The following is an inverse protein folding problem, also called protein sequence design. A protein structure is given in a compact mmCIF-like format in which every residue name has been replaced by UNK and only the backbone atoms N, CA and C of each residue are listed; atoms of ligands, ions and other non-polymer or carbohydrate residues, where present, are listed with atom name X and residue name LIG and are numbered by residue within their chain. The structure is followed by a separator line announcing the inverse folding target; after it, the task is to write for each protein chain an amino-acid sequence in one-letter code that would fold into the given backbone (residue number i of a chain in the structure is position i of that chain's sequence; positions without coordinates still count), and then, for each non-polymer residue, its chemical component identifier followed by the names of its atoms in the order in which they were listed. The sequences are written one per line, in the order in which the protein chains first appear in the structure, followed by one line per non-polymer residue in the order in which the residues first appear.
data_IF_306375320183
#
_entry.id   IF_306375320183
#
_cell.length_a   1.000
_cell.length_b   1.000
_cell.length_c   1.000
_cell.angle_alpha   90.00
_cell.angle_beta   90.00
_cell.angle_gamma   90.00
#
_symmetry.space_group_name_H-M   'P 1'
#
loop_
_entity.id
_entity.type
_entity.pdbx_description
1 polymer ?
#
# COMPACT_ATOMS: atom_id res chain seq x y z
N UNK A 1 -2.81 -0.71 20.65
CA UNK A 1 -2.89 -1.57 20.07
C UNK A 1 -3.09 -0.81 18.64
N UNK A 2 -2.86 -1.89 17.51
CA UNK A 2 -2.45 -1.46 15.91
C UNK A 2 -4.26 -1.21 15.24
N UNK A 3 -4.06 -0.14 14.80
CA UNK A 3 -5.64 0.25 13.93
C UNK A 3 -6.40 -0.96 13.34
N UNK A 4 -5.70 -1.55 12.82
CA UNK A 4 -6.32 -3.22 12.04
C UNK A 4 -7.33 -2.66 11.15
N UNK A 5 -7.00 -1.70 9.55
CA UNK A 5 -7.77 -1.14 8.80
C UNK A 5 -6.75 -1.67 7.66
N UNK A 6 -7.44 -1.45 6.13
CA UNK A 6 -6.57 -1.33 5.29
C UNK A 6 -6.92 0.14 4.44
N UNK A 7 -6.31 1.28 4.41
CA UNK A 7 -5.81 2.70 4.53
C UNK A 7 -5.57 3.59 3.42
N UNK A 8 -5.10 2.52 2.62
CA UNK A 8 -4.43 2.81 0.82
C UNK A 8 -4.54 1.37 0.30
N UNK A 9 -3.55 1.89 -0.65
CA UNK A 9 -2.56 1.17 -1.88
C UNK A 9 -1.64 1.81 -2.50
N UNK A 10 -0.83 0.93 -3.20
CA UNK A 10 0.04 1.44 -3.92
C UNK A 10 0.75 0.86 -5.35
N UNK A 11 1.45 1.04 -6.31
CA UNK A 11 1.36 0.08 -7.31
C UNK A 11 3.28 -0.40 -7.25
N UNK A 12 2.88 -1.56 -7.35
CA UNK A 12 4.81 -2.00 -6.64
C UNK A 12 5.20 -1.86 -8.57
N UNK A 13 6.52 -1.29 -8.20
CA UNK A 13 7.29 -0.75 -9.66
C UNK A 13 8.86 -2.12 -10.00
N UNK A 14 8.83 -2.56 -8.74
CA UNK A 14 10.59 -3.46 -9.05
C UNK A 14 10.82 -3.80 -7.37
N UNK A 15 11.57 -4.63 -7.58
CA UNK A 15 12.04 -5.77 -6.45
C UNK A 15 13.70 -5.27 -6.20
N UNK A 16 14.67 -4.86 -5.28
CA UNK A 16 15.83 -4.69 -4.98
C UNK A 16 16.20 -5.95 -4.10
N UNK A 17 17.47 -6.33 -4.56
CA UNK A 17 17.66 -7.63 -3.53
C UNK A 17 19.33 -7.62 -3.63
N UNK A 18 19.52 -7.01 -2.65
CA UNK A 18 20.66 -6.50 -2.17
C UNK A 18 21.60 -6.80 -0.63
N UNK A 19 22.54 -6.50 -0.34
CA UNK A 19 23.34 -6.36 1.34
C UNK A 19 22.34 -5.67 1.70
N UNK A 20 21.98 -5.53 3.29
CA UNK A 20 21.24 -4.74 3.81
C UNK A 20 21.89 -3.59 4.15
N UNK A 21 23.39 -3.31 4.44
CA UNK A 21 24.30 -2.22 4.37
C UNK A 21 24.04 -1.52 3.09
N UNK A 22 24.35 -2.01 1.88
CA UNK A 22 24.02 -1.58 0.03
C UNK A 22 22.41 -0.97 0.21
N UNK A 23 21.51 -1.67 0.62
CA UNK A 23 19.92 -1.41 0.31
C UNK A 23 19.61 -0.30 1.64
N UNK A 24 20.09 0.12 2.96
CA UNK A 24 19.91 0.82 3.21
C UNK A 24 20.59 2.31 2.82
N UNK A 25 21.86 2.28 2.11
CA UNK A 25 22.72 2.99 1.54
C UNK A 25 21.66 3.74 0.25
N UNK A 26 21.14 3.14 -0.18
CA UNK A 26 20.25 3.49 -1.07
C UNK A 26 18.84 4.03 -0.97
N UNK A 27 18.07 3.46 0.08
CA UNK A 27 16.57 3.72 -0.29
C UNK A 27 16.44 4.14 1.42
N UNK A 28 18.02 4.21 1.99
CA UNK A 28 17.24 4.37 3.76
C UNK A 28 16.56 5.95 4.20
N UNK A 29 16.38 6.56 3.05
CA UNK A 29 15.44 7.99 3.22
C UNK A 29 15.10 7.85 2.73
N UNK A 30 14.01 7.31 2.18
CA UNK A 30 12.89 6.84 1.76
C UNK A 30 11.76 5.73 1.94
N UNK A 31 12.48 4.78 2.90
CA UNK A 31 11.95 4.19 3.49
C UNK A 31 11.09 3.93 5.05
N UNK A 32 10.87 5.30 5.58
CA UNK A 32 10.32 5.84 6.29
C UNK A 32 10.68 4.74 8.00
N UNK A 33 11.94 4.26 7.28
CA UNK A 33 12.19 3.11 8.91
C UNK A 33 13.17 3.90 9.69
N UNK A 34 13.43 3.51 10.90
CA UNK A 34 15.21 4.41 11.55
C UNK A 34 16.11 3.44 11.22
N UNK A 35 17.13 3.71 11.09
CA UNK A 35 18.31 2.79 10.76
C UNK A 35 18.53 1.65 11.68
N UNK A 36 18.58 1.85 13.06
CA UNK A 36 18.77 0.82 13.80
C UNK A 36 17.80 -0.45 14.02
N UNK A 37 16.23 0.14 13.45
CA UNK A 37 15.37 -0.97 13.17
C UNK A 37 15.34 -1.70 12.41
N UNK A 38 15.83 -0.96 11.19
CA UNK A 38 16.12 -1.65 10.07
C UNK A 38 17.31 -2.36 10.11
N UNK A 39 18.52 -2.43 10.34
CA UNK A 39 19.93 -3.31 10.97
C UNK A 39 19.36 -3.99 11.70
N UNK A 40 18.51 -4.16 12.81
CA UNK A 40 17.91 -5.28 13.60
C UNK A 40 17.43 -6.45 13.30
N UNK A 41 16.17 -5.42 12.47
CA UNK A 41 15.68 -6.54 11.12
C UNK A 41 16.19 -7.25 10.44
N UNK A 42 17.63 -7.08 10.23
CA UNK A 42 18.36 -8.00 8.87
C UNK A 42 19.50 -8.86 9.65
N UNK A 43 19.55 -8.66 11.10
CA UNK A 43 20.60 -8.76 11.60
C UNK A 43 20.78 -10.55 11.40
N UNK A 44 22.42 -10.84 11.41
CA UNK A 44 23.03 -11.69 10.41
C UNK A 44 22.40 -12.31 9.39
N UNK A 45 21.32 -11.29 8.33
CA UNK A 45 21.41 -11.99 7.01
C UNK A 45 21.75 -11.08 6.15
N UNK A 46 22.34 -12.08 4.47
CA UNK A 46 23.58 -11.43 3.81
C UNK A 46 22.86 -10.89 2.53
N UNK A 47 21.40 -10.50 3.05
CA UNK A 47 20.21 -10.36 1.65
C UNK A 47 19.10 -9.77 2.44
N UNK A 48 18.55 -8.76 1.97
CA UNK A 48 17.65 -8.00 2.19
C UNK A 48 16.68 -7.70 0.36
N UNK A 49 15.35 -7.50 0.90
CA UNK A 49 15.03 -6.81 -0.37
C UNK A 49 13.76 -5.79 -0.16
N UNK A 50 13.95 -4.86 -1.19
CA UNK A 50 13.38 -3.49 -0.93
C UNK A 50 12.11 -3.68 -2.40
N UNK A 51 10.51 -3.35 -1.85
CA UNK A 51 9.81 -2.94 -3.01
C UNK A 51 9.96 -1.44 -3.45
N UNK A 52 10.29 -0.89 -4.67
CA UNK A 52 9.79 0.24 -5.41
C UNK A 52 8.15 0.37 -5.27
N UNK A 53 7.53 1.45 -4.74
CA UNK A 53 5.93 2.10 -5.11
C UNK A 53 5.94 3.31 -5.26
N UNK A 54 4.82 3.43 -6.16
CA UNK A 54 4.25 4.37 -6.99
C UNK A 54 2.80 4.55 -6.71
N UNK A 55 2.31 5.78 -7.20
CA UNK A 55 0.83 6.18 -7.03
C UNK A 55 0.41 5.88 -5.56
N UNK A 56 0.96 6.53 -4.31
CA UNK A 56 0.41 5.80 -2.95
C UNK A 56 -1.37 6.26 -3.61
N UNK A 57 -2.27 5.40 -3.49
CA UNK A 57 -3.48 6.20 -3.30
C UNK A 57 -3.83 5.59 -1.99
N UNK A 58 -4.46 6.99 -0.80
CA UNK A 58 -4.74 7.02 0.36
C UNK A 58 -6.52 6.51 -0.05
N UNK A 59 -7.19 5.85 0.82
CA UNK A 59 -8.87 5.12 0.58
C UNK A 59 -9.26 6.90 1.31
N UNK A 60 -10.28 6.72 0.32
CA UNK A 60 -11.40 7.71 1.56
C UNK A 60 -11.79 7.34 2.56
N UNK A 61 -12.33 6.05 2.62
CA UNK A 61 -12.88 5.47 3.86
C UNK A 61 -12.16 4.22 4.25
N UNK A 62 -11.28 4.28 5.11
CA UNK A 62 -10.55 3.08 5.58
C UNK A 62 -11.67 1.81 5.74
N UNK A 63 -10.98 0.51 5.08
CA UNK A 63 -11.69 -0.74 5.46
C UNK A 63 -11.15 -1.55 6.67
N UNK A 64 -11.95 -1.74 7.34
CA UNK A 64 -11.83 -1.82 9.36
C UNK A 64 -11.48 -3.55 8.97
N UNK A 65 -11.09 -4.11 9.90
CA UNK A 65 -10.77 -5.43 10.03
C UNK A 65 -11.93 -6.13 10.05
N UNK A 66 -12.78 -5.79 10.55
CA UNK A 66 -14.06 -6.05 11.20
C UNK A 66 -15.08 -6.46 9.16
N UNK A 67 -15.07 -5.47 9.11
CA UNK A 67 -15.43 -5.55 7.84
C UNK A 67 -14.49 -6.83 6.71
N UNK A 68 -13.29 -6.68 6.90
CA UNK A 68 -12.76 -7.85 6.15
C UNK A 68 -13.24 -9.19 6.55
N UNK A 69 -12.96 -9.89 7.97
CA UNK A 69 -13.68 -10.63 8.46
C UNK A 69 -15.17 -11.16 8.28
N UNK A 70 -15.89 -10.21 8.22
CA UNK A 70 -17.46 -10.09 7.87
C UNK A 70 -17.50 -11.02 6.34
N UNK A 71 -16.89 -10.40 5.75
CA UNK A 71 -16.79 -10.92 4.29
C UNK A 71 -15.80 -11.92 3.84
N UNK A 72 -14.96 -12.43 4.00
CA UNK A 72 -14.40 -13.51 4.14
C UNK A 72 -14.01 -13.91 5.57
N UNK A 73 -14.87 -14.84 5.87
CA UNK A 73 -14.92 -15.63 6.85
C UNK A 73 -13.35 -16.33 7.54
N UNK A 74 -12.64 -15.78 8.08
CA UNK A 74 -11.68 -15.85 8.42
C UNK A 74 -10.22 -14.67 7.67
N UNK A 75 -10.63 -13.94 7.48
CA UNK A 75 -9.15 -13.01 6.80
C UNK A 75 -8.69 -12.93 7.96
N UNK A 76 -7.11 -12.78 8.11
CA UNK A 76 -6.39 -12.53 9.28
C UNK A 76 -5.29 -11.58 8.24
N UNK A 77 -4.61 -10.62 8.91
CA UNK A 77 -3.43 -9.72 8.15
C UNK A 77 -2.85 -10.59 7.81
N UNK A 78 -1.84 -11.03 6.83
CA UNK A 78 -1.04 -12.02 6.07
C UNK A 78 0.49 -11.13 6.97
N UNK A 79 1.12 -12.30 7.33
CA UNK A 79 2.80 -11.93 7.45
C UNK A 79 3.59 -11.14 6.63
N UNK A 80 3.22 -11.95 5.49
CA UNK A 80 4.31 -10.96 4.44
C UNK A 80 2.67 -10.52 3.76
N UNK A 81 2.53 -11.47 2.58
CA UNK A 81 1.43 -10.91 1.88
C UNK A 81 0.20 -11.79 0.96
N UNK A 82 -0.84 -11.52 0.74
CA UNK A 82 -1.94 -12.78 0.11
C UNK A 82 -2.17 -12.28 -0.94
N UNK A 83 -2.51 -13.38 -2.08
CA UNK A 83 -2.87 -12.54 -3.26
C UNK A 83 -4.27 -13.11 -3.22
N UNK A 84 -5.02 -11.78 -3.93
CA UNK A 84 -6.52 -11.81 -3.66
C UNK A 84 -7.20 -12.45 -4.94
N UNK A 85 -8.09 -12.82 -5.00
CA UNK A 85 -9.15 -14.03 -5.96
C UNK A 85 -9.64 -12.72 -6.48
N UNK A 86 -9.77 -12.72 -7.98
CA UNK A 86 -10.27 -11.75 -9.08
C UNK A 86 -12.20 -12.09 -8.91
N UNK A 87 -12.19 -12.71 -8.49
CA UNK A 87 -13.61 -12.56 -8.30
C UNK A 87 -13.94 -12.95 -7.07
N UNK A 88 -13.31 -12.92 -6.36
CA UNK A 88 -13.71 -13.16 -4.30
C UNK A 88 -13.94 -11.76 -3.61
N UNK A 89 -14.66 -11.91 -3.21
CA UNK A 89 -15.41 -10.97 -2.14
C UNK A 89 -14.58 -9.92 -2.04
N UNK A 90 -13.61 -10.01 -1.50
CA UNK A 90 -12.12 -8.93 -0.87
C UNK A 90 -11.86 -8.09 -1.58
N UNK A 91 -11.67 -8.75 -3.36
CA UNK A 91 -11.06 -7.72 -4.47
C UNK A 91 -12.34 -6.28 -4.46
N UNK A 92 -13.58 -7.18 -4.64
CA UNK A 92 -15.21 -5.99 -4.74
C UNK A 92 -14.81 -5.24 -3.98
N UNK A 93 -14.80 -5.30 -2.42
CA UNK A 93 -14.84 -4.59 -1.25
C UNK A 93 -13.73 -3.67 -1.23
N UNK A 94 -12.74 -3.86 -1.93
CA UNK A 94 -11.01 -2.92 -1.80
C UNK A 94 -11.45 -2.02 -2.93
N UNK A 95 -11.71 -2.53 -4.16
CA UNK A 95 -12.09 -1.84 -5.27
C UNK A 95 -13.52 -0.97 -5.18
N UNK A 96 -14.38 -0.84 -4.57
CA UNK A 96 -15.35 -0.07 -4.01
C UNK A 96 -14.41 1.16 -3.39
N UNK A 97 -13.26 0.97 -2.46
CA UNK A 97 -12.60 1.53 -1.16
C UNK A 97 -11.94 3.00 -2.56
N UNK A 98 -11.64 1.94 -3.36
CA UNK A 98 -10.80 2.66 -4.41
C UNK A 98 -11.24 3.98 -4.90
N UNK A 99 -12.30 3.62 -5.70
CA UNK A 99 -13.21 4.46 -6.76
C UNK A 99 -14.37 5.26 -5.92
N UNK A 100 -14.02 5.66 -4.40
CA UNK A 100 -14.86 6.56 -3.89
C UNK A 100 -14.54 7.65 -3.71
N UNK A 101 -13.98 8.36 -5.20
CA UNK A 101 -13.94 9.85 -5.36
C UNK A 101 -14.95 10.50 -6.18
N UNK A 102 -15.65 11.25 -6.26
CA UNK A 102 -15.84 12.06 -7.31
C UNK A 102 -14.60 12.79 -7.36
N UNK A 103 -14.70 13.03 -8.72
CA UNK A 103 -13.58 13.34 -9.61
C UNK A 103 -14.42 14.64 -9.77
N UNK A 104 -13.74 15.57 -8.24
CA UNK A 104 -13.31 17.19 -8.83
C UNK A 104 -12.66 17.41 -9.77
N UNK A 105 -12.62 16.89 -10.77
CA UNK A 105 -11.90 18.29 -12.39
C UNK A 105 -11.70 19.78 -11.33
N UNK A 106 -10.74 20.15 -11.27
CA UNK A 106 -10.65 21.87 -11.43
C UNK A 106 -10.53 22.15 -12.99
N UNK A 107 -12.01 23.01 -13.20
CA UNK A 107 -11.81 23.55 -14.42
C UNK A 107 -12.12 22.83 -16.01
N UNK A 108 -13.38 22.48 -15.69
CA UNK A 108 -14.36 23.20 -17.11
C UNK A 108 -15.53 23.83 -16.98
N UNK A 109 -14.76 25.81 -16.93
CA UNK A 109 -15.76 27.02 -16.69
C UNK A 109 -15.39 27.72 -17.32
N UNK A 110 -13.99 27.76 -17.81
CA UNK A 110 -13.27 28.74 -18.18
C UNK A 110 -13.16 28.76 -20.25
N UNK A 111 -13.69 27.84 -20.86
CA UNK A 111 -13.67 27.38 -22.66
C UNK A 111 -14.89 27.79 -23.11
N UNK A 112 -15.84 28.46 -22.38
CA UNK A 112 -17.56 28.73 -23.12
C UNK A 112 -17.83 30.30 -22.58
N UNK A 113 -16.56 31.08 -22.61
CA UNK A 113 -16.60 32.62 -22.75
C UNK A 113 -16.21 33.09 -23.97
N UNK A 114 -15.62 32.68 -25.23
CA UNK A 114 -14.54 32.83 -26.12
C UNK A 114 -15.12 32.12 -27.26
N UNK A 115 -16.32 31.70 -27.66
CA UNK A 115 -16.67 31.34 -28.53
C UNK A 115 -18.19 32.55 -28.88
#
# INVERSE_FOLDING_TARGET
MPVGSIVGCATVTGLHTLAPSTLWRRFGTVSGLKRHEFFEYFSGLPKAFALGLSEPTQLASPIPLSKLRDMAGGFHPPQFFANVASDGPLLHVMSQALHGRPHKSPNLQRELELA
#
